data_IF_023273340430
#
_entry.id   IF_023273340430
#
_cell.length_a   1.000
_cell.length_b   1.000
_cell.length_c   1.000
_cell.angle_alpha   90.00
_cell.angle_beta   90.00
_cell.angle_gamma   90.00
#
_symmetry.space_group_name_H-M   'P 1'
#
loop_
_entity.id
_entity.type
_entity.pdbx_description
1 polymer ?
#
# COMPACT_ATOMS: atom_id res chain seq x y z
N UNK A 1 49.84 8.30 -12.72
CA UNK A 1 48.60 7.91 -13.58
C UNK A 1 46.95 8.24 -12.13
N UNK A 2 46.72 9.55 -12.82
CA UNK A 2 45.12 9.64 -11.96
C UNK A 2 43.74 8.81 -12.46
N UNK A 3 43.64 7.93 -11.37
CA UNK A 3 42.53 7.35 -11.75
C UNK A 3 41.22 8.51 -11.83
N UNK A 4 40.68 8.61 -13.13
CA UNK A 4 39.43 9.09 -12.94
C UNK A 4 38.16 8.72 -12.61
N UNK A 5 37.84 8.78 -11.54
CA UNK A 5 36.74 8.18 -10.95
C UNK A 5 35.57 8.51 -11.86
N UNK A 6 35.22 8.55 -13.13
CA UNK A 6 34.15 9.01 -13.37
C UNK A 6 32.93 8.90 -12.31
N UNK A 7 32.35 10.03 -12.19
CA UNK A 7 31.22 10.27 -11.31
C UNK A 7 30.05 9.91 -12.30
N UNK A 8 29.94 8.55 -12.04
CA UNK A 8 28.38 8.48 -13.16
C UNK A 8 27.05 9.46 -12.73
N UNK A 9 26.94 10.73 -13.05
CA UNK A 9 25.78 11.40 -12.68
C UNK A 9 24.87 9.83 -12.73
N UNK A 10 24.01 9.64 -11.75
CA UNK A 10 22.95 8.54 -12.19
C UNK A 10 21.91 9.18 -12.65
N UNK A 11 21.13 9.20 -13.54
CA UNK A 11 20.57 9.59 -14.47
C UNK A 11 19.34 9.54 -13.18
N UNK A 12 18.57 10.97 -12.80
CA UNK A 12 17.56 10.69 -11.85
C UNK A 12 16.31 10.36 -12.62
N UNK A 13 16.20 9.13 -12.49
CA UNK A 13 14.70 8.74 -12.85
C UNK A 13 13.45 8.97 -12.12
N UNK A 14 12.94 10.63 -12.87
CA UNK A 14 11.96 11.00 -12.62
C UNK A 14 10.52 11.00 -12.44
N UNK A 15 10.17 9.68 -12.08
CA UNK A 15 8.94 9.28 -11.79
C UNK A 15 7.58 10.28 -11.80
N UNK A 16 6.86 10.26 -13.02
CA UNK A 16 5.90 11.91 -12.96
C UNK A 16 4.80 10.97 -12.05
N UNK A 17 3.73 11.74 -11.52
CA UNK A 17 2.21 11.43 -10.84
C UNK A 17 1.73 10.83 -12.04
N UNK A 18 1.52 10.90 -13.49
CA UNK A 18 0.91 10.63 -14.30
C UNK A 18 2.27 9.13 -14.67
N UNK A 19 3.32 8.83 -14.76
CA UNK A 19 3.96 7.47 -15.02
C UNK A 19 3.64 6.82 -13.82
N UNK A 20 3.22 7.11 -12.54
CA UNK A 20 2.88 6.26 -11.84
C UNK A 20 1.29 5.69 -12.00
N UNK A 21 0.22 7.04 -12.25
CA UNK A 21 -0.95 6.31 -12.90
C UNK A 21 -1.16 5.98 -14.07
N UNK A 22 0.16 6.14 -14.71
CA UNK A 22 -0.64 5.25 -15.82
C UNK A 22 0.23 3.42 -16.09
N UNK A 23 0.98 3.34 -15.10
CA UNK A 23 1.85 2.27 -15.09
C UNK A 23 0.41 1.14 -14.16
N UNK A 24 0.28 1.82 -12.67
CA UNK A 24 -0.30 1.48 -11.52
C UNK A 24 -1.68 1.73 -11.65
N UNK A 25 -2.67 0.57 -11.93
CA UNK A 25 -3.62 0.69 -11.74
C UNK A 25 -4.51 0.82 -10.18
N UNK A 26 -3.71 0.69 -9.69
CA UNK A 26 -4.21 0.56 -7.91
C UNK A 26 -2.79 0.73 -7.27
N UNK A 27 -1.92 1.56 -6.47
CA UNK A 27 -1.06 1.52 -5.51
C UNK A 27 -1.56 0.98 -4.26
N UNK A 28 -0.34 0.39 -3.68
CA UNK A 28 -0.60 0.23 -2.04
C UNK A 28 0.24 0.66 -1.71
N UNK A 29 -0.22 1.15 -0.21
CA UNK A 29 1.00 1.52 1.04
C UNK A 29 1.06 0.69 2.13
N UNK A 30 2.34 0.29 2.51
CA UNK A 30 2.55 -0.58 3.25
C UNK A 30 2.84 -0.50 4.02
N UNK A 31 2.32 1.07 4.92
CA UNK A 31 2.20 0.97 6.08
C UNK A 31 0.73 0.81 6.24
N UNK A 32 -0.19 0.79 5.60
CA UNK A 32 -1.35 0.79 5.58
C UNK A 32 -1.83 -0.59 4.66
N UNK A 33 -1.70 -1.59 4.76
CA UNK A 33 -1.46 -2.65 4.22
C UNK A 33 -3.03 -3.29 4.04
N UNK A 34 -3.49 -3.40 5.36
CA UNK A 34 -5.21 -3.47 5.67
C UNK A 34 -5.97 -2.82 4.75
N UNK A 35 -5.70 -1.58 4.47
CA UNK A 35 -6.37 -0.58 3.79
C UNK A 35 -6.34 -0.58 2.27
N UNK A 36 -5.00 -1.35 1.86
CA UNK A 36 -4.04 -1.13 0.70
C UNK A 36 -5.09 -2.39 -0.22
N UNK A 37 -5.50 -3.30 1.12
CA UNK A 37 -6.34 -4.77 0.78
C UNK A 37 -7.29 -4.65 0.22
N UNK A 38 -7.92 -3.95 0.81
CA UNK A 38 -9.57 -3.05 0.62
C UNK A 38 -9.78 -2.69 -0.54
N UNK A 39 -8.78 -1.48 -0.99
CA UNK A 39 -8.55 -0.78 -2.21
C UNK A 39 -8.40 -1.45 -3.32
N UNK A 40 -7.98 -2.23 -3.44
CA UNK A 40 -7.10 -3.13 -4.29
C UNK A 40 -8.22 -4.46 -4.73
N UNK A 41 -9.27 -4.70 -3.43
CA UNK A 41 -10.04 -5.69 -3.66
C UNK A 41 -11.59 -4.99 -4.67
N UNK A 42 -12.00 -3.74 -3.81
CA UNK A 42 -12.87 -3.41 -4.48
C UNK A 42 -12.86 -2.52 -5.79
N UNK A 43 -11.38 -2.57 -5.90
CA UNK A 43 -11.21 -1.72 -7.74
C UNK A 43 -11.07 -2.67 -8.70
N UNK A 44 -10.64 -4.15 -7.93
CA UNK A 44 -10.98 -5.03 -8.76
C UNK A 44 -12.28 -6.25 -9.22
N UNK A 45 -12.95 -5.77 -7.99
CA UNK A 45 -14.28 -6.47 -7.67
C UNK A 45 -15.67 -5.68 -7.79
N UNK A 46 -15.32 -4.19 -7.90
CA UNK A 46 -16.57 -3.50 -7.76
C UNK A 46 -17.35 -3.49 -6.64
N UNK A 47 -17.14 -4.24 -5.48
CA UNK A 47 -17.73 -4.58 -4.19
C UNK A 47 -17.34 -4.09 -3.02
N UNK A 48 -17.81 -3.47 -1.89
CA UNK A 48 -17.03 -3.22 -0.46
C UNK A 48 -17.31 -4.34 0.44
N UNK A 49 -16.06 -4.62 0.70
CA UNK A 49 -16.51 -5.83 2.01
C UNK A 49 -16.63 -4.99 3.50
N UNK A 50 -17.92 -5.86 4.33
CA UNK A 50 -17.96 -5.17 5.37
C UNK A 50 -17.05 -4.91 6.33
N UNK A 51 -15.85 -5.77 6.37
CA UNK A 51 -14.44 -5.81 7.11
C UNK A 51 -13.59 -4.54 6.58
N UNK A 52 -14.26 -3.68 5.67
CA UNK A 52 -13.05 -2.51 4.95
C UNK A 52 -14.08 -1.28 5.69
N UNK A 53 -15.24 -1.12 6.04
CA UNK A 53 -15.92 -0.36 6.00
C UNK A 53 -15.95 0.09 7.71
N UNK A 54 -15.51 1.36 7.97
CA UNK A 54 -15.38 2.33 9.65
C UNK A 54 -15.84 3.32 9.30
N UNK A 55 -17.15 3.26 8.39
CA UNK A 55 -18.03 4.46 8.68
C UNK A 55 -18.69 4.25 9.91
N UNK A 56 -18.37 5.29 11.29
CA UNK A 56 -19.17 5.51 12.30
C UNK A 56 -20.60 6.42 11.72
N UNK A 57 -21.40 5.12 11.59
CA UNK A 57 -22.74 5.78 11.68
C UNK A 57 -23.33 5.87 13.01
N UNK A 58 -23.22 7.45 13.47
CA UNK A 58 -23.72 7.52 14.94
C UNK A 58 -25.22 7.37 14.20
N UNK A 59 -25.95 6.16 15.05
CA UNK A 59 -27.42 6.05 14.84
C UNK A 59 -28.02 5.52 13.50
N UNK A 60 -28.22 3.86 13.57
CA UNK A 60 -29.24 3.34 13.14
C UNK A 60 -29.89 3.98 11.32
N UNK A 61 -28.59 3.24 10.52
CA UNK A 61 -29.58 2.93 9.01
C UNK A 61 -28.54 2.39 8.17
N UNK A 62 -28.57 0.48 8.48
CA UNK A 62 -28.10 0.35 7.07
C UNK A 62 -28.72 -1.24 6.76
N UNK A 63 -29.78 -1.09 7.26
CA UNK A 63 -30.97 -2.15 6.52
C UNK A 63 -31.53 -1.77 5.29
N UNK A 64 -30.58 -2.29 4.56
CA UNK A 64 -30.78 -2.37 3.07
C UNK A 64 -29.09 -2.41 1.87
N UNK A 65 -28.64 -3.39 2.31
CA UNK A 65 -27.14 -3.79 1.41
C UNK A 65 -27.27 -5.51 1.58
N UNK A 66 -28.41 -6.12 1.04
CA UNK A 66 -28.91 -7.23 0.50
C UNK A 66 -27.40 -8.04 0.36
N UNK A 67 -27.84 -9.08 1.53
CA UNK A 67 -27.01 -10.18 1.65
C UNK A 67 -27.01 -11.03 0.54
N UNK A 68 -25.63 -10.61 -1.23
CA UNK A 68 -25.09 -11.59 -2.14
C UNK A 68 -23.94 -12.11 -0.64
N UNK A 69 -24.24 -13.66 -0.81
CA UNK A 69 -23.27 -14.31 0.26
C UNK A 69 -21.90 -14.42 0.40
N UNK A 70 -21.19 -13.66 1.53
CA UNK A 70 -20.27 -13.79 1.67
C UNK A 70 -19.54 -15.46 1.43
N UNK A 71 -18.79 -15.43 0.84
CA UNK A 71 -18.33 -16.96 1.34
C UNK A 71 -18.19 -17.44 2.16
N UNK A 72 -18.57 -18.14 2.71
CA UNK A 72 -18.48 -18.47 4.17
C UNK A 72 -17.15 -19.55 4.31
N UNK A 73 -16.04 -18.69 4.38
CA UNK A 73 -14.88 -19.26 4.45
C UNK A 73 -14.82 -19.34 6.00
N UNK A 74 -14.81 -20.60 6.80
CA UNK A 74 -15.14 -21.49 8.13
C UNK A 74 -13.55 -20.78 8.01
N UNK A 75 -13.08 -19.57 8.48
CA UNK A 75 -11.88 -19.24 9.40
C UNK A 75 -12.02 -19.93 10.57
N UNK A 76 -11.97 -20.77 11.30
CA UNK A 76 -11.68 -20.51 12.44
C UNK A 76 -10.17 -19.93 12.34
N UNK A 77 -10.25 -18.88 13.36
CA UNK A 77 -9.37 -17.50 13.55
C UNK A 77 -7.78 -18.34 14.24
N UNK A 78 -7.30 -19.44 13.41
CA UNK A 78 -5.82 -19.58 13.34
C UNK A 78 -4.86 -18.32 12.92
N UNK A 79 -4.66 -17.29 14.07
CA UNK A 79 -3.81 -16.34 13.67
C UNK A 79 -2.49 -16.95 13.04
N UNK A 80 -2.72 -17.72 12.05
CA UNK A 80 -1.39 -17.55 11.35
C UNK A 80 -0.33 -16.57 11.40
N UNK A 81 0.30 -16.48 12.79
CA UNK A 81 1.62 -15.61 12.76
C UNK A 81 1.95 -15.64 11.37
N UNK A 82 2.18 -14.48 10.25
CA UNK A 82 2.88 -14.51 9.24
C UNK A 82 4.47 -15.09 9.53
N UNK A 83 4.78 -16.10 9.08
CA UNK A 83 5.63 -17.03 9.41
C UNK A 83 7.14 -16.35 8.43
N UNK A 84 7.27 -15.12 9.44
CA UNK A 84 8.59 -14.45 9.13
C UNK A 84 9.43 -14.26 10.28
N UNK A 85 10.33 -15.63 10.51
CA UNK A 85 10.88 -16.13 11.64
C UNK A 85 11.99 -15.66 12.02
N UNK A 86 12.92 -14.91 10.49
CA UNK A 86 13.87 -13.54 10.18
C UNK A 86 13.05 -12.34 9.77
N UNK A 87 12.61 -11.48 10.67
CA UNK A 87 13.52 -10.01 10.58
C UNK A 87 14.87 -10.33 9.81
N UNK A 88 14.77 -9.79 8.69
CA UNK A 88 15.95 -9.67 7.67
C UNK A 88 17.48 -9.93 8.51
N UNK A 89 18.37 -11.02 7.87
CA UNK A 89 19.41 -10.84 8.86
C UNK A 89 20.34 -9.69 8.78
N UNK A 90 20.95 -9.58 9.40
CA UNK A 90 21.49 -8.39 10.03
C UNK A 90 22.92 -8.63 9.21
N UNK A 91 23.03 -7.71 7.93
CA UNK A 91 23.41 -7.87 7.05
C UNK A 91 24.49 -6.77 7.48
N UNK A 92 26.22 -6.74 8.01
CA UNK A 92 27.07 -6.37 7.88
C UNK A 92 27.21 -5.58 6.75
N UNK A 93 27.02 -3.88 6.54
CA UNK A 93 27.33 -3.80 5.03
C UNK A 93 29.06 -3.08 5.50
N UNK A 94 29.68 -2.84 4.41
CA UNK A 94 30.75 -2.15 4.74
C UNK A 94 30.22 -0.46 4.61
N UNK A 95 31.23 0.34 4.56
CA UNK A 95 31.22 2.29 5.01
C UNK A 95 30.76 1.99 2.98
N UNK A 96 31.34 1.44 2.14
CA UNK A 96 31.25 2.31 0.91
C UNK A 96 29.59 1.16 0.22
N UNK A 97 29.30 0.10 0.76
CA UNK A 97 27.68 -0.82 0.74
C UNK A 97 26.54 1.09 1.25
N UNK A 98 26.73 0.89 2.74
CA UNK A 98 26.06 2.10 2.81
C UNK A 98 25.97 3.15 2.37
N UNK A 99 27.09 4.05 1.90
CA UNK A 99 27.31 4.93 0.70
C UNK A 99 26.01 5.05 -0.22
N UNK A 100 26.28 3.63 -1.09
CA UNK A 100 25.97 2.66 -2.04
C UNK A 100 24.01 2.64 -1.66
N UNK A 101 23.83 2.48 -1.00
CA UNK A 101 22.41 2.39 0.32
C UNK A 101 21.63 3.35 0.18
N UNK A 102 22.44 4.51 1.00
CA UNK A 102 21.99 5.86 0.83
C UNK A 102 21.63 6.78 -0.47
N UNK A 103 22.40 6.39 -1.64
CA UNK A 103 21.73 7.20 -2.63
C UNK A 103 20.74 6.21 -3.00
N UNK A 104 20.58 4.56 -3.04
CA UNK A 104 19.63 3.80 -2.99
C UNK A 104 18.01 4.63 -2.35
N UNK A 105 18.38 4.54 -1.28
CA UNK A 105 17.33 5.22 -0.14
C UNK A 105 16.39 6.78 -0.62
N UNK A 106 17.64 7.00 -0.75
CA UNK A 106 17.30 9.09 -1.15
C UNK A 106 16.54 8.97 -2.46
N UNK A 107 16.26 7.88 -3.86
CA UNK A 107 15.70 7.96 -5.24
C UNK A 107 14.51 7.10 -4.67
N UNK A 108 14.71 6.01 -3.93
CA UNK A 108 13.49 4.93 -3.55
C UNK A 108 12.25 6.11 -2.47
N UNK A 109 13.49 7.24 -1.91
CA UNK A 109 12.00 7.94 -0.76
C UNK A 109 11.14 8.61 -1.75
N UNK A 110 11.42 9.33 -2.66
CA UNK A 110 11.05 10.07 -3.40
C UNK A 110 9.68 9.61 -4.01
N UNK A 111 9.96 8.16 -4.84
CA UNK A 111 9.31 6.93 -5.31
C UNK A 111 8.02 7.18 -4.29
N UNK A 112 8.29 6.82 -2.98
CA UNK A 112 7.58 6.00 -2.13
C UNK A 112 6.30 6.71 -1.57
N UNK A 113 7.25 8.69 -1.75
CA UNK A 113 6.49 9.63 -0.85
C UNK A 113 4.95 9.79 -2.29
N UNK A 114 5.74 9.75 -3.66
CA UNK A 114 4.68 10.03 -4.70
C UNK A 114 3.89 8.98 -4.43
N UNK A 115 4.00 7.67 -4.54
CA UNK A 115 3.01 6.38 -4.51
C UNK A 115 2.23 6.74 -3.18
N UNK A 116 2.59 7.27 -2.17
CA UNK A 116 1.84 7.16 -0.84
C UNK A 116 0.45 8.56 -1.24
N UNK A 117 0.82 9.48 -1.81
CA UNK A 117 -0.25 10.80 -2.06
C UNK A 117 -1.41 10.21 -4.09
N UNK A 118 -0.59 9.35 -4.62
CA UNK A 118 -1.66 8.38 -5.23
C UNK A 118 -2.22 7.28 -4.75
N UNK A 119 -2.01 7.18 -3.67
CA UNK A 119 -2.92 5.87 -2.76
C UNK A 119 -4.27 6.57 -1.95
N UNK A 120 -3.72 7.80 -1.61
CA UNK A 120 -4.93 8.40 -0.72
C UNK A 120 -5.79 8.85 -1.62
N UNK A 121 -5.48 9.47 -2.70
CA UNK A 121 -6.18 9.93 -3.70
C UNK A 121 -7.30 9.04 -4.02
N UNK A 122 -6.56 7.77 -4.08
CA UNK A 122 -7.54 6.39 -5.17
C UNK A 122 -8.48 6.07 -3.77
N UNK A 123 -8.24 6.15 -2.54
CA UNK A 123 -8.71 5.73 -1.29
C UNK A 123 -10.10 6.89 -1.32
N UNK A 124 -9.55 7.95 -1.35
CA UNK A 124 -10.53 8.75 -1.67
C UNK A 124 -11.72 9.02 -2.55
N UNK A 125 -11.23 8.73 -3.81
CA UNK A 125 -11.90 8.17 -4.53
C UNK A 125 -12.77 7.18 -4.29
N UNK A 126 -12.52 5.89 -3.73
CA UNK A 126 -13.38 4.72 -3.24
C UNK A 126 -14.44 5.11 -2.23
N UNK A 127 -14.16 5.94 -1.34
CA UNK A 127 -14.62 5.93 -0.15
C UNK A 127 -15.56 7.23 -0.75
N UNK A 128 -16.01 8.21 -1.57
CA UNK A 128 -17.00 9.19 -2.18
C UNK A 128 -17.62 8.12 -2.81
N UNK A 129 -16.64 7.56 -3.99
CA UNK A 129 -17.90 6.30 -4.87
C UNK A 129 -18.82 5.89 -3.43
N UNK A 130 -18.66 5.26 -2.83
CA UNK A 130 -18.97 4.11 -2.08
C UNK A 130 -20.13 5.09 -0.97
N UNK A 131 -19.62 6.36 -0.66
CA UNK A 131 -20.52 7.16 0.33
C UNK A 131 -20.07 6.17 1.67
N UNK A 132 -18.29 6.06 1.76
CA UNK A 132 -17.91 5.03 2.94
C UNK A 132 -16.75 5.27 3.84
N UNK A 133 -16.17 5.57 4.65
CA UNK A 133 -14.86 5.13 5.13
C UNK A 133 -13.74 4.16 4.82
N UNK A 134 -13.08 3.92 4.75
CA UNK A 134 -12.15 2.86 4.48
C UNK A 134 -11.68 2.18 5.98
N UNK A 135 -11.57 1.19 6.40
CA UNK A 135 -10.90 0.90 7.85
C UNK A 135 -9.24 1.15 7.60
N UNK A 136 -8.87 2.08 8.43
CA UNK A 136 -6.95 1.67 8.67
C UNK A 136 -6.72 0.10 8.97
N UNK A 137 -7.52 -0.65 9.78
CA UNK A 137 -7.06 -1.85 9.65
C UNK A 137 -8.57 -2.76 9.66
N UNK A 138 -8.48 -4.08 9.13
CA UNK A 138 -9.37 -5.09 8.82
C UNK A 138 -10.07 -5.06 10.35
N UNK A 139 -11.78 -4.92 10.33
CA UNK A 139 -12.06 -5.50 11.21
C UNK A 139 -12.43 -6.91 11.94
N UNK A 140 -12.36 -7.20 12.50
CA UNK A 140 -12.87 -9.29 12.95
C UNK A 140 -13.98 -9.11 12.93
#
# INVERSE_FOLDING_TARGET
>A
MTNNIDKQQHKQYFYSEKDLKDRYMVLGDNAQMDKSVCIIFIHYTGWVPKRCVCTTSTNNVMNHLEANDAVNLNTTSIHFAHGVTHYGSLFQTTPSQDEKIAILRDLDLSLYEKSREIFREQVRIVEDKYNITICDKLLD
#
